data_IF_977851790401
#
_entry.id   IF_977851790401
#
_cell.length_a   1.000
_cell.length_b   1.000
_cell.length_c   1.000
_cell.angle_alpha   90.00
_cell.angle_beta   90.00
_cell.angle_gamma   90.00
#
_symmetry.space_group_name_H-M   'P 1'
#
loop_
_entity.id
_entity.type
_entity.pdbx_description
1 polymer ?
#
# COMPACT_ATOMS: atom_id res chain seq x y z
N UNK A 1 5.92 9.66 -4.85
CA UNK A 1 5.70 8.31 -5.62
C UNK A 1 5.21 9.15 -6.70
N UNK A 2 5.72 8.32 -7.90
CA UNK A 2 5.66 8.52 -9.68
C UNK A 2 4.22 7.66 -9.90
N UNK A 3 3.87 6.63 -9.66
CA UNK A 3 3.39 5.68 -10.04
C UNK A 3 2.95 4.50 -9.04
N UNK A 4 1.51 4.18 -8.90
CA UNK A 4 1.09 3.45 -8.51
C UNK A 4 0.32 2.41 -9.58
N UNK A 5 0.46 0.83 -9.43
CA UNK A 5 -0.31 0.22 -9.80
C UNK A 5 -0.39 -1.47 -8.64
N UNK A 6 -1.33 -2.07 -9.66
CA UNK A 6 -1.90 -2.62 -8.33
C UNK A 6 -2.55 -4.16 -9.53
N UNK A 7 -2.26 -5.38 -9.25
CA UNK A 7 -2.53 -6.44 -10.04
C UNK A 7 -3.66 -7.67 -9.25
N UNK A 8 -4.52 -7.63 -9.95
CA UNK A 8 -5.94 -8.57 -9.04
C UNK A 8 -5.48 -9.60 -9.38
N UNK A 9 -4.16 -10.29 -9.95
CA UNK A 9 -4.04 -11.87 -10.50
C UNK A 9 -3.56 -12.18 -8.91
N UNK A 10 -2.14 -11.23 -9.13
CA UNK A 10 -1.35 -11.54 -7.59
C UNK A 10 -0.95 -10.75 -6.92
N UNK A 11 -2.67 -10.70 -6.51
CA UNK A 11 -2.65 -9.35 -5.01
C UNK A 11 -1.59 -8.77 -4.55
N UNK A 12 -1.15 -8.06 -5.62
CA UNK A 12 0.09 -7.42 -5.28
C UNK A 12 -0.28 -5.87 -5.75
N UNK A 13 0.47 -4.84 -5.30
CA UNK A 13 0.37 -3.38 -5.36
C UNK A 13 2.14 -3.16 -5.21
N UNK A 14 2.49 -2.64 -6.31
CA UNK A 14 3.88 -1.98 -7.22
C UNK A 14 3.66 -0.43 -7.08
N UNK A 15 4.84 0.30 -6.01
CA UNK A 15 4.81 1.83 -6.47
C UNK A 15 6.01 2.26 -6.60
N UNK A 16 6.37 3.07 -7.63
CA UNK A 16 7.32 3.46 -7.96
C UNK A 16 8.08 4.57 -6.72
N UNK A 17 9.12 4.66 -6.04
CA UNK A 17 9.41 5.55 -4.64
C UNK A 17 10.60 6.46 -5.36
N UNK A 18 9.91 7.89 -5.02
CA UNK A 18 10.84 9.06 -5.54
C UNK A 18 12.06 8.87 -4.55
N UNK A 19 12.92 8.16 -4.97
CA UNK A 19 14.56 7.79 -3.81
C UNK A 19 15.25 7.77 -5.13
N UNK A 20 16.18 7.99 -4.70
CA UNK A 20 18.22 7.49 -5.50
C UNK A 20 17.98 8.03 -6.88
N UNK A 21 18.11 7.00 -7.98
CA UNK A 21 17.99 7.11 -9.11
C UNK A 21 16.97 7.02 -10.02
N UNK A 22 15.65 6.94 -9.51
CA UNK A 22 14.40 6.60 -9.69
C UNK A 22 13.56 5.16 -10.02
N UNK A 23 15.09 4.40 -10.08
CA UNK A 23 14.24 3.07 -10.52
C UNK A 23 13.73 2.26 -8.79
N UNK A 24 13.64 2.64 -7.90
CA UNK A 24 13.27 2.24 -6.75
C UNK A 24 11.58 1.96 -6.50
N UNK A 25 11.63 0.53 -6.30
CA UNK A 25 9.70 -0.10 -6.09
C UNK A 25 9.61 -0.85 -5.01
N UNK A 26 8.50 -0.25 -4.28
CA UNK A 26 7.75 -0.55 -3.29
C UNK A 26 7.12 -1.85 -3.59
N UNK A 27 6.97 -2.94 -3.31
CA UNK A 27 5.94 -4.33 -3.45
C UNK A 27 5.47 -4.69 -2.41
N UNK A 28 4.31 -4.71 -2.30
CA UNK A 28 3.83 -5.24 -1.11
C UNK A 28 1.80 -6.41 -1.95
N UNK A 29 1.31 -7.18 -0.69
CA UNK A 29 0.35 -8.01 -0.64
C UNK A 29 -0.92 -7.23 -0.33
N UNK A 30 -1.67 -7.26 -1.08
CA UNK A 30 -3.16 -6.72 -0.78
C UNK A 30 -4.43 -7.44 -1.47
N UNK A 31 -5.42 -6.90 -0.33
CA UNK A 31 -6.47 -8.17 -0.94
C UNK A 31 -7.21 -6.80 -2.34
N UNK A 32 -7.59 -7.61 -3.46
CA UNK A 32 -8.46 -6.82 -4.48
C UNK A 32 -9.56 -7.25 -4.38
N UNK A 33 -10.64 -6.66 -4.21
CA UNK A 33 -11.97 -6.87 -4.12
C UNK A 33 -12.87 -5.93 -4.77
N UNK A 34 -14.32 -6.56 -5.70
CA UNK A 34 -15.17 -6.07 -6.57
C UNK A 34 -15.72 -5.17 -5.80
N UNK A 35 -16.16 -4.20 -5.85
CA UNK A 35 -16.79 -3.39 -4.63
C UNK A 35 -18.79 -3.62 -4.73
N UNK A 36 -19.07 -3.98 -5.35
CA UNK A 36 -20.53 -4.98 -5.91
C UNK A 36 -20.41 -6.28 -5.29
N UNK A 37 -19.66 -7.15 -4.90
CA UNK A 37 -20.22 -8.14 -4.19
C UNK A 37 -19.67 -8.21 -2.68
N UNK A 38 -19.61 -6.81 -1.78
CA UNK A 38 -19.90 -7.18 -0.18
C UNK A 38 -20.76 -6.75 -0.09
N UNK A 39 -21.69 -7.33 0.20
CA UNK A 39 -23.18 -7.83 0.98
C UNK A 39 -22.56 -9.17 1.87
N UNK A 40 -22.45 -8.21 3.48
CA UNK A 40 -21.46 -9.20 4.10
C UNK A 40 -21.63 -8.31 5.78
N UNK A 41 -22.40 -8.84 6.93
CA UNK A 41 -23.18 -7.95 7.58
C UNK A 41 -21.63 -7.75 8.40
N UNK A 42 -21.88 -6.46 9.48
CA UNK A 42 -21.27 -5.18 10.20
C UNK A 42 -20.42 -6.29 10.97
N UNK A 43 -18.79 -6.35 10.73
CA UNK A 43 -18.12 -5.97 11.37
C UNK A 43 -17.29 -4.73 10.95
N UNK A 44 -17.61 -3.49 11.88
CA UNK A 44 -17.51 -2.17 11.63
C UNK A 44 -17.00 -2.28 10.15
N UNK A 45 -17.54 -1.45 8.69
CA UNK A 45 -16.96 -1.62 7.56
C UNK A 45 -15.49 -1.30 7.35
N UNK A 46 -14.51 -2.32 7.66
CA UNK A 46 -13.07 -1.65 6.97
C UNK A 46 -13.32 -1.13 5.44
N UNK A 47 -13.99 -0.42 5.30
CA UNK A 47 -14.19 0.46 4.02
C UNK A 47 -12.87 0.97 3.41
N UNK A 48 -12.56 0.23 2.40
CA UNK A 48 -11.13 0.95 1.86
C UNK A 48 -11.49 2.86 2.04
N UNK A 49 -10.26 2.99 2.66
CA UNK A 49 -9.83 4.59 2.63
C UNK A 49 -8.54 5.12 1.75
N UNK A 50 -8.88 6.17 1.40
CA UNK A 50 -7.91 6.68 0.52
C UNK A 50 -6.26 6.71 1.13
N UNK A 51 -5.46 6.48 0.61
CA UNK A 51 -4.02 6.59 1.38
C UNK A 51 -3.37 8.08 0.49
N UNK A 52 -2.93 8.71 1.74
CA UNK A 52 -1.81 10.22 1.43
C UNK A 52 -1.09 9.99 0.99
N UNK A 53 -0.28 9.05 1.71
CA UNK A 53 1.02 9.06 1.81
C UNK A 53 1.76 8.05 2.00
N UNK A 54 2.63 7.24 1.25
CA UNK A 54 3.45 6.06 1.34
C UNK A 54 4.44 6.06 1.52
N UNK A 55 5.85 5.69 2.20
CA UNK A 55 6.82 5.86 2.33
C UNK A 55 7.77 4.15 3.06
N UNK A 56 8.43 3.67 2.09
CA UNK A 56 9.35 2.44 2.63
C UNK A 56 10.85 2.68 3.16
N UNK A 57 10.82 1.77 4.00
CA UNK A 57 11.97 1.99 5.10
C UNK A 57 13.22 1.12 4.36
N UNK A 58 14.25 0.90 4.32
CA UNK A 58 15.47 0.32 3.92
C UNK A 58 16.16 -0.35 5.19
N UNK A 59 15.87 0.50 6.12
CA UNK A 59 16.94 0.36 7.52
C UNK A 59 16.01 -1.03 8.40
N UNK A 60 14.72 -0.74 8.54
CA UNK A 60 13.53 -1.49 8.96
C UNK A 60 12.79 -2.53 8.36
N UNK A 61 13.14 -2.45 6.87
CA UNK A 61 12.30 -3.51 5.89
C UNK A 61 10.83 -3.37 6.36
N UNK A 62 10.21 -1.77 6.38
CA UNK A 62 8.91 -1.48 6.76
C UNK A 62 8.37 -0.42 5.98
N UNK A 63 7.23 -0.16 5.46
CA UNK A 63 6.53 0.31 4.51
C UNK A 63 5.29 0.87 5.44
N UNK A 64 4.75 2.24 5.04
CA UNK A 64 3.87 2.61 5.72
C UNK A 64 2.93 3.56 5.27
N UNK A 65 1.77 3.35 5.36
CA UNK A 65 0.84 4.60 4.67
C UNK A 65 -0.03 5.02 5.58
N UNK A 66 -0.01 6.01 4.98
CA UNK A 66 -0.93 6.94 5.98
C UNK A 66 -2.27 6.96 5.17
N UNK A 67 -3.32 7.00 5.72
CA UNK A 67 -4.89 7.08 5.55
C UNK A 67 -5.83 8.03 5.89
N UNK A 68 -6.24 8.67 4.97
CA UNK A 68 -7.15 9.41 5.34
C UNK A 68 -8.59 9.15 5.48
N UNK A 69 -8.79 8.77 7.24
CA UNK A 69 -9.46 8.18 7.65
C UNK A 69 -9.34 9.13 9.32
N UNK A 70 -10.77 9.19 9.67
CA UNK A 70 -10.85 9.78 10.90
C UNK A 70 -9.83 11.21 11.56
N UNK A 71 -9.35 10.88 12.28
CA UNK A 71 -8.09 12.50 12.48
C UNK A 71 -6.90 12.60 11.89
N UNK A 72 -6.73 11.95 10.89
CA UNK A 72 -5.85 11.71 9.62
C UNK A 72 -4.38 11.42 10.11
N UNK A 73 -4.56 10.85 11.84
CA UNK A 73 -3.13 9.83 11.77
C UNK A 73 -3.14 8.32 11.73
N UNK A 74 -3.92 7.96 11.28
CA UNK A 74 -4.08 6.71 11.14
C UNK A 74 -3.55 6.00 10.38
N UNK A 75 -2.22 5.23 10.37
CA UNK A 75 -1.38 4.56 9.56
C UNK A 75 -1.77 3.18 9.50
N UNK A 76 -1.37 2.17 8.09
CA UNK A 76 -1.24 0.98 7.85
C UNK A 76 0.46 1.00 7.70
N UNK A 77 0.83 0.04 8.44
CA UNK A 77 2.17 -0.82 8.62
C UNK A 77 2.00 -2.26 8.42
N UNK A 78 3.09 -2.49 7.24
CA UNK A 78 3.74 -3.68 6.91
C UNK A 78 4.99 -3.99 6.59
N UNK A 79 5.31 -5.48 6.86
CA UNK A 79 7.01 -5.79 6.72
C UNK A 79 7.11 -5.90 5.09
N UNK A 80 8.40 -5.22 4.24
CA UNK A 80 8.50 -5.32 2.98
C UNK A 80 10.00 -6.25 2.66
N UNK A 81 9.81 -6.78 1.68
CA UNK A 81 11.40 -6.73 0.99
C UNK A 81 11.72 -5.70 0.51
N UNK A 82 13.08 -4.88 1.13
CA UNK A 82 13.57 -3.91 0.08
C UNK A 82 15.13 -4.37 -0.48
N UNK A 83 14.99 -3.81 -1.98
CA UNK A 83 15.88 -4.67 -2.77
C UNK A 83 15.90 -3.63 -3.77
N UNK A 84 17.56 -3.16 -3.81
CA UNK A 84 18.13 -2.61 -5.20
C UNK A 84 18.15 -3.54 -6.65
N UNK A 85 17.10 -3.45 -7.69
CA UNK A 85 17.23 -3.99 -8.77
C UNK A 85 18.55 -3.57 -9.88
N UNK A 86 19.43 -4.50 -9.54
CA UNK A 86 20.56 -4.22 -10.62
C UNK A 86 19.79 -4.25 -11.95
#
# INVERSE_FOLDING_TARGET
MTALKCDGDTYKCTANLQFGDGKWIAQWNVSVLHQAAASVPARVAAAPVPVTALKCDGDTYKCTANLQFGDGKWIAQWNAAVSHQA
#
